data_IF_502574587600
#
_entry.id   IF_502574587600
#
_cell.length_a   1.000
_cell.length_b   1.000
_cell.length_c   1.000
_cell.angle_alpha   90.00
_cell.angle_beta   90.00
_cell.angle_gamma   90.00
#
_symmetry.space_group_name_H-M   'P 1'
#
loop_
_entity.id
_entity.type
_entity.pdbx_description
1 polymer ?
#
# COMPACT_ATOMS: atom_id res chain seq x y z
N UNK A 1 -3.26 -12.41 11.62
CA UNK A 1 -2.29 -13.64 12.15
C UNK A 1 -1.01 -13.16 12.01
N UNK A 2 -0.18 -13.02 12.70
CA UNK A 2 0.99 -12.53 13.09
C UNK A 2 2.06 -12.32 11.84
N UNK A 3 1.90 -13.58 10.69
CA UNK A 3 2.58 -14.01 9.73
C UNK A 3 2.02 -12.77 8.78
N UNK A 4 0.81 -12.34 8.66
CA UNK A 4 0.52 -11.59 7.67
C UNK A 4 0.98 -10.44 7.82
N UNK A 5 0.87 -9.66 9.12
CA UNK A 5 1.80 -8.29 9.60
C UNK A 5 3.34 -8.42 8.75
N UNK A 6 4.21 -9.78 9.42
CA UNK A 6 5.51 -9.91 8.90
C UNK A 6 5.91 -9.85 7.14
N UNK A 7 5.02 -10.29 6.96
CA UNK A 7 4.73 -10.50 4.80
C UNK A 7 4.58 -9.18 4.57
N UNK A 8 3.88 -7.97 5.65
CA UNK A 8 3.61 -6.89 4.67
C UNK A 8 4.80 -5.93 5.07
N UNK A 9 4.87 -5.78 6.53
CA UNK A 9 6.42 -5.20 6.61
C UNK A 9 7.66 -5.31 5.83
N UNK A 10 7.62 -7.04 5.17
CA UNK A 10 8.88 -7.36 4.64
C UNK A 10 8.61 -6.63 3.19
N UNK A 11 7.36 -6.82 2.87
CA UNK A 11 7.12 -6.32 1.72
C UNK A 11 7.60 -4.72 1.16
N UNK A 12 6.59 -3.75 2.47
CA UNK A 12 7.24 -2.75 2.21
C UNK A 12 8.79 -1.85 2.54
N UNK A 13 9.90 -2.86 3.16
CA UNK A 13 11.21 -2.40 3.53
C UNK A 13 11.81 -3.08 2.32
N UNK A 14 11.14 -4.41 1.87
CA UNK A 14 12.28 -5.18 0.55
C UNK A 14 12.21 -4.90 -0.98
N UNK A 15 10.62 -4.31 -1.13
CA UNK A 15 9.85 -4.00 -2.30
C UNK A 15 10.05 -2.25 -2.75
N UNK A 16 9.49 -1.69 -2.05
CA UNK A 16 9.15 -0.24 -1.53
C UNK A 16 10.03 0.41 -1.38
N UNK A 17 10.61 0.27 -0.33
CA UNK A 17 11.61 1.05 0.09
C UNK A 17 13.06 1.23 -0.94
N UNK A 18 13.46 -0.16 -1.45
CA UNK A 18 14.20 -0.19 -2.85
C UNK A 18 13.97 0.38 -4.20
N UNK A 19 12.75 1.15 -4.53
CA UNK A 19 11.98 1.78 -5.63
C UNK A 19 12.94 3.07 -5.86
N UNK A 20 13.03 3.43 -6.71
CA UNK A 20 12.96 5.03 -7.17
C UNK A 20 12.01 5.55 -7.10
N UNK A 21 10.98 5.07 -7.98
CA UNK A 21 9.44 5.28 -7.54
C UNK A 21 8.57 4.35 -6.47
N UNK A 22 8.14 4.24 -6.25
CA UNK A 22 7.04 4.03 -5.61
C UNK A 22 5.70 3.00 -5.94
N UNK A 23 5.30 3.90 -7.09
CA UNK A 23 4.31 3.69 -7.95
C UNK A 23 4.28 2.74 -8.90
N UNK A 24 5.73 2.16 -9.12
CA UNK A 24 5.97 1.04 -10.04
C UNK A 24 5.03 -0.03 -9.55
N UNK A 25 5.45 -0.41 -8.15
CA UNK A 25 4.24 -1.77 -7.76
C UNK A 25 3.24 -1.10 -7.44
N UNK A 26 2.69 -0.19 -7.27
CA UNK A 26 1.46 0.61 -6.89
C UNK A 26 0.23 0.40 -7.90
N UNK A 27 -1.07 0.40 -7.50
CA UNK A 27 -1.87 1.09 -8.30
C UNK A 27 -2.33 2.28 -7.93
N UNK A 28 -2.75 3.27 -8.54
CA UNK A 28 -3.85 4.24 -8.36
C UNK A 28 -5.19 3.64 -7.91
N UNK A 29 -6.20 4.25 -6.96
CA UNK A 29 -7.29 4.24 -6.70
C UNK A 29 -8.33 4.92 -7.32
N UNK A 30 -9.56 5.01 -7.89
CA UNK A 30 -10.32 5.70 -8.80
C UNK A 30 -11.27 6.12 -8.04
N UNK A 31 -12.18 7.13 -8.39
CA UNK A 31 -13.08 7.49 -8.09
C UNK A 31 -12.88 8.90 -6.88
N UNK A 32 -13.41 9.02 -5.59
CA UNK A 32 -12.95 9.96 -4.47
C UNK A 32 -11.79 9.83 -3.72
N UNK A 33 -11.31 8.51 -3.83
CA UNK A 33 -10.11 7.93 -3.30
C UNK A 33 -8.97 8.12 -4.43
N UNK A 34 -9.16 8.91 -5.48
CA UNK A 34 -7.66 8.87 -6.75
C UNK A 34 -6.77 9.02 -6.54
N UNK A 35 -6.66 10.58 -4.98
CA UNK A 35 -5.33 10.56 -4.82
C UNK A 35 -4.44 9.60 -3.74
N UNK A 36 -4.96 8.30 -3.79
CA UNK A 36 -4.47 6.96 -3.05
C UNK A 36 -4.01 6.32 -3.51
N UNK A 37 -3.23 5.53 -3.54
CA UNK A 37 -2.56 4.45 -4.19
C UNK A 37 -2.85 3.07 -3.45
N UNK A 38 -2.49 1.91 -4.11
CA UNK A 38 -2.92 0.15 -3.24
C UNK A 38 -1.56 -0.44 -3.72
N UNK A 39 -1.17 -0.89 -3.37
CA UNK A 39 -0.08 -2.32 -2.94
C UNK A 39 -0.74 -3.56 -2.58
N UNK A 40 -0.82 -4.67 -2.99
CA UNK A 40 -1.27 -5.86 -2.91
C UNK A 40 -0.19 -6.56 -2.60
N UNK A 41 -0.30 -7.05 -1.22
CA UNK A 41 0.41 -8.19 -0.16
C UNK A 41 -0.20 -10.03 0.14
N UNK A 42 -0.58 -10.22 -0.82
CA UNK A 42 -1.18 -11.78 -1.19
C UNK A 42 -2.35 -11.66 -1.23
N UNK A 43 -3.43 -11.72 0.36
CA UNK A 43 -4.76 -11.03 -0.23
C UNK A 43 -4.78 -10.07 0.81
N UNK A 44 -4.11 -9.38 1.22
CA UNK A 44 -4.00 -7.90 2.22
C UNK A 44 -3.69 -6.90 1.02
N UNK A 45 -4.58 -6.13 1.26
CA UNK A 45 -4.04 -4.31 0.68
C UNK A 45 -3.89 -3.56 1.51
N UNK A 46 -2.85 -2.69 0.66
CA UNK A 46 -2.28 -1.28 1.70
C UNK A 46 -2.77 -0.17 1.09
N UNK A 47 -3.77 0.55 1.39
CA UNK A 47 -4.01 1.64 0.91
C UNK A 47 -3.14 3.22 1.46
N UNK A 48 -2.78 3.83 0.37
CA UNK A 48 -1.26 4.42 1.01
C UNK A 48 -1.92 5.60 0.10
N UNK A 49 -1.11 7.03 0.93
CA UNK A 49 -1.01 7.93 0.58
C UNK A 49 0.74 8.39 -0.29
N UNK A 50 0.90 8.59 -1.46
CA UNK A 50 2.35 8.69 -1.67
C UNK A 50 2.83 10.21 -2.19
N UNK A 51 3.61 10.46 -1.09
CA UNK A 51 4.21 12.22 -0.88
C UNK A 51 5.55 12.34 -2.09
N UNK A 52 5.67 12.66 -3.31
CA UNK A 52 6.41 12.74 -4.51
C UNK A 52 7.83 13.62 -3.85
N UNK A 53 7.25 14.91 -2.56
CA UNK A 53 8.02 15.52 -2.47
C UNK A 53 9.47 15.51 -1.05
N UNK A 54 8.82 14.08 -1.06
CA UNK A 54 9.31 14.19 0.44
C UNK A 54 9.92 12.82 0.14
N UNK A 55 9.57 11.84 -0.79
CA UNK A 55 9.75 10.47 -1.18
C UNK A 55 9.11 9.54 0.28
N UNK A 56 7.98 9.65 0.28
CA UNK A 56 7.22 9.38 1.61
C UNK A 56 6.38 8.35 1.24
N UNK A 57 5.89 6.80 1.08
CA UNK A 57 4.66 6.27 1.48
C UNK A 57 3.93 5.99 2.53
N UNK A 58 2.96 6.26 2.97
CA UNK A 58 2.09 6.75 4.25
C UNK A 58 1.00 5.52 3.82
N UNK A 59 0.99 4.97 4.12
CA UNK A 59 -0.15 4.06 4.77
C UNK A 59 -0.93 4.38 5.88
N UNK A 60 -2.24 4.13 5.21
CA UNK A 60 -3.32 5.03 5.61
C UNK A 60 -4.29 3.87 5.91
N UNK A 61 -4.35 3.09 5.45
CA UNK A 61 -5.18 1.91 5.48
C UNK A 61 -4.42 0.21 5.67
N UNK A 62 -4.97 -0.61 5.91
CA UNK A 62 -4.30 -1.74 5.80
C UNK A 62 -5.73 -2.97 6.11
N UNK A 63 -6.25 -3.74 4.89
CA UNK A 63 -7.31 -4.39 5.55
C UNK A 63 -7.00 -5.87 4.27
N UNK A 64 -8.03 -7.05 4.69
CA UNK A 64 -8.25 -8.00 3.67
C UNK A 64 -9.02 -7.41 2.72
N UNK A 65 -8.58 -8.20 1.75
CA UNK A 65 -9.16 -8.10 0.37
C UNK A 65 -10.74 -8.15 0.21
N UNK A 66 -11.45 -8.52 0.81
CA UNK A 66 -13.10 -8.40 1.01
C UNK A 66 -13.46 -7.35 1.77
N UNK A 67 -12.84 -6.34 2.55
CA UNK A 67 -13.57 -5.40 3.69
C UNK A 67 -12.69 -4.33 3.60
N UNK A 68 -11.32 -4.25 2.74
CA UNK A 68 -10.76 -2.66 2.96
C UNK A 68 -11.40 -1.61 2.65
N UNK A 69 -12.46 -2.14 1.58
CA UNK A 69 -12.99 -0.79 0.92
C UNK A 69 -14.30 -0.24 1.71
N UNK A 70 -14.87 -1.17 2.98
CA UNK A 70 -15.98 -1.04 3.76
C UNK A 70 -15.27 0.20 4.95
N UNK A 71 -16.00 0.65 5.14
CA UNK A 71 -16.18 1.96 5.71
C UNK A 71 -16.23 1.50 7.36
#
# INVERSE_FOLDING_TARGET
GHNEAKRITHYLRKRIETLDDPRLLGKPLKGDLSNLWRYRVGDYRLICDINENELIVLVVRVGHRKGVYEK
#
